data_IF_631294278334
#
_entry.id   IF_631294278334
#
_cell.length_a   1.000
_cell.length_b   1.000
_cell.length_c   1.000
_cell.angle_alpha   90.00
_cell.angle_beta   90.00
_cell.angle_gamma   90.00
#
_symmetry.space_group_name_H-M   'P 1'
#
loop_
_entity.id
_entity.type
_entity.pdbx_description
1 polymer ?
#
# COMPACT_ATOMS: atom_id res chain seq x y z
N UNK A 1 11.47 -6.33 -40.32
CA UNK A 1 11.21 -4.82 -39.46
C UNK A 1 10.55 -5.21 -37.95
N UNK A 2 11.41 -6.34 -37.11
CA UNK A 2 10.52 -6.62 -36.20
C UNK A 2 11.03 -4.89 -35.37
N UNK A 3 9.88 -4.85 -34.48
CA UNK A 3 10.15 -3.74 -33.35
C UNK A 3 10.10 -4.16 -31.76
N UNK A 4 11.37 -4.33 -31.57
CA UNK A 4 11.93 -4.24 -30.36
C UNK A 4 10.85 -3.63 -29.55
N UNK A 5 9.97 -4.06 -28.48
CA UNK A 5 9.38 -3.09 -27.92
C UNK A 5 10.36 -3.11 -25.81
N UNK A 6 11.14 -2.97 -26.17
CA UNK A 6 12.22 -2.74 -25.29
C UNK A 6 11.27 -1.72 -24.48
N UNK A 7 10.57 -2.48 -23.45
CA UNK A 7 10.16 -1.64 -22.13
C UNK A 7 11.33 -1.52 -21.21
N UNK A 8 11.81 -0.32 -21.11
CA UNK A 8 12.93 -0.03 -20.07
C UNK A 8 11.43 0.50 -19.32
N UNK A 9 10.73 -0.51 -18.04
CA UNK A 9 9.82 0.41 -17.14
C UNK A 9 11.22 0.46 -15.85
N UNK A 10 11.57 1.99 -15.68
CA UNK A 10 12.02 1.95 -14.13
C UNK A 10 11.61 1.21 -13.05
N UNK A 11 12.47 0.26 -12.47
CA UNK A 11 11.83 -0.02 -10.97
C UNK A 11 11.92 0.63 -10.04
N UNK A 12 11.65 1.93 -9.89
CA UNK A 12 11.38 3.14 -9.21
C UNK A 12 10.05 4.01 -9.13
N UNK A 13 9.16 3.37 -10.26
CA UNK A 13 7.97 4.01 -10.72
C UNK A 13 7.12 4.22 -10.10
N UNK A 14 6.76 5.24 -9.05
CA UNK A 14 5.38 5.15 -8.89
C UNK A 14 4.56 5.84 -9.66
N UNK A 15 2.94 6.39 -8.53
CA UNK A 15 2.16 7.12 -9.63
C UNK A 15 1.64 7.86 -8.21
N UNK A 16 1.36 9.29 -8.38
CA UNK A 16 0.37 9.84 -7.40
C UNK A 16 -1.01 9.82 -7.71
N UNK A 17 -1.49 9.84 -6.73
CA UNK A 17 -3.28 9.42 -7.33
C UNK A 17 -3.90 10.72 -6.36
N UNK A 18 -3.23 11.19 -5.20
CA UNK A 18 -3.62 12.57 -4.68
C UNK A 18 -2.78 13.35 -4.30
N UNK A 19 -3.35 14.77 -4.64
CA UNK A 19 -1.80 15.84 -4.16
C UNK A 19 -2.20 16.84 -3.31
N UNK A 20 -2.03 16.94 -1.92
CA UNK A 20 -2.67 17.94 -0.98
C UNK A 20 -1.48 18.71 -0.25
N UNK A 21 -0.42 19.57 -1.08
CA UNK A 21 0.37 20.05 -1.19
C UNK A 21 0.10 21.04 0.36
N UNK A 22 -0.88 21.33 0.56
CA UNK A 22 -1.01 22.87 1.90
C UNK A 22 -1.38 21.97 3.11
N UNK A 23 -1.19 20.44 2.95
CA UNK A 23 -1.48 19.31 3.48
C UNK A 23 -3.31 19.55 3.91
N UNK A 24 -4.03 18.67 4.50
CA UNK A 24 -5.04 18.24 5.24
C UNK A 24 -5.57 18.03 6.53
N UNK A 25 -6.14 18.76 7.15
CA UNK A 25 -6.63 19.06 8.72
C UNK A 25 -7.42 17.29 8.62
N UNK A 26 -7.30 16.68 10.08
CA UNK A 26 -8.53 15.62 10.59
C UNK A 26 -10.06 16.02 10.02
N UNK A 27 -10.74 17.05 9.98
CA UNK A 27 -12.02 17.45 9.54
C UNK A 27 -12.06 17.37 7.96
N UNK A 28 -11.05 17.76 7.55
CA UNK A 28 -10.78 18.14 5.90
C UNK A 28 -10.83 16.59 5.00
N UNK A 29 -10.58 15.14 6.20
CA UNK A 29 -10.76 13.63 5.41
C UNK A 29 -12.06 13.01 6.33
N UNK A 30 -12.62 12.54 5.07
CA UNK A 30 -13.60 11.16 5.70
C UNK A 30 -13.04 9.96 4.58
N UNK A 31 -14.08 8.94 5.20
CA UNK A 31 -13.50 7.51 4.74
C UNK A 31 -15.27 6.61 4.89
N UNK A 32 -15.37 6.70 3.12
CA UNK A 32 -16.46 5.69 2.89
C UNK A 32 -15.98 3.72 3.24
N UNK A 33 -16.91 3.64 4.33
CA UNK A 33 -16.32 2.02 4.55
C UNK A 33 -17.34 1.47 3.96
N UNK A 34 -16.95 0.13 2.92
CA UNK A 34 -17.94 -0.56 2.56
C UNK A 34 -17.92 -1.51 1.66
N UNK A 35 -18.02 -2.98 1.53
CA UNK A 35 -17.87 -3.85 1.23
C UNK A 35 -17.97 -3.59 -0.58
N UNK A 36 -18.56 -2.56 -1.12
CA UNK A 36 -18.64 -2.09 -2.44
C UNK A 36 -16.94 -1.64 -2.76
N UNK A 37 -16.53 -1.48 -1.90
CA UNK A 37 -15.03 -1.49 -1.71
C UNK A 37 -13.82 -2.16 -1.78
N UNK A 38 -14.43 -3.64 -1.38
CA UNK A 38 -13.64 -4.89 -1.37
C UNK A 38 -13.35 -5.37 -2.89
N UNK A 39 -12.00 -6.20 -2.87
CA UNK A 39 -11.76 -6.98 -3.98
C UNK A 39 -12.81 -7.89 -4.64
N UNK A 40 -13.14 -7.12 -6.23
CA UNK A 40 -13.30 -8.26 -6.91
C UNK A 40 -12.48 -9.31 -7.46
N UNK A 41 -13.40 -10.46 -7.09
CA UNK A 41 -12.71 -11.71 -8.00
C UNK A 41 -12.58 -11.66 -8.80
N UNK A 42 -11.38 -12.62 -9.76
CA UNK A 42 -11.40 -12.45 -11.01
C UNK A 42 -12.06 -13.65 -11.76
N UNK A 43 -12.07 -13.54 -12.87
CA UNK A 43 -13.28 -14.35 -13.63
C UNK A 43 -12.61 -15.68 -14.05
N UNK A 44 -11.38 -15.51 -13.99
CA UNK A 44 -10.52 -16.54 -14.66
C UNK A 44 -10.41 -17.57 -13.16
N UNK A 45 -11.08 -18.68 -12.60
CA UNK A 45 -11.05 -19.37 -11.82
C UNK A 45 -9.72 -20.02 -11.48
N UNK A 46 -8.77 -19.97 -12.40
CA UNK A 46 -7.85 -20.74 -12.39
C UNK A 46 -6.86 -20.01 -11.74
N UNK A 47 -7.04 -18.89 -12.41
CA UNK A 47 -5.65 -17.72 -11.57
C UNK A 47 -6.50 -17.08 -9.90
N UNK A 48 -7.36 -17.55 -9.84
CA UNK A 48 -8.34 -17.11 -8.36
C UNK A 48 -7.41 -18.47 -7.73
N UNK A 49 -7.43 -18.76 -7.96
CA UNK A 49 -7.14 -20.51 -7.30
C UNK A 49 -5.96 -20.27 -6.75
N UNK A 50 -4.98 -19.62 -7.77
CA UNK A 50 -3.41 -19.25 -7.92
C UNK A 50 -3.44 -18.93 -6.24
N UNK A 51 -3.82 -18.06 -5.63
CA UNK A 51 -3.92 -16.90 -4.24
C UNK A 51 -3.41 -18.01 -3.06
N UNK A 52 -4.54 -19.36 -3.19
CA UNK A 52 -4.59 -20.83 -2.17
C UNK A 52 -3.38 -20.80 -2.22
N UNK A 53 -3.04 -21.47 -3.47
CA UNK A 53 -2.21 -22.41 -3.66
C UNK A 53 -0.59 -21.84 -3.33
N UNK A 54 -0.75 -20.15 -3.77
CA UNK A 54 0.62 -19.78 -2.78
C UNK A 54 0.62 -19.73 -1.79
N UNK A 55 -0.42 -19.33 -1.29
CA UNK A 55 -0.23 -19.08 -0.28
C UNK A 55 0.20 -20.33 1.31
N UNK A 56 -0.29 -22.03 0.61
CA UNK A 56 0.00 -22.83 0.70
C UNK A 56 1.31 -23.13 0.90
N UNK A 57 2.08 -23.04 -0.30
CA UNK A 57 2.98 -23.34 -0.14
C UNK A 57 4.15 -21.93 0.43
N UNK A 58 3.76 -20.91 0.59
CA UNK A 58 4.31 -19.61 2.12
C UNK A 58 4.61 -20.51 3.34
N UNK A 59 3.24 -20.98 3.56
CA UNK A 59 2.71 -20.76 4.95
C UNK A 59 3.53 -22.19 5.46
N UNK A 60 3.93 -23.66 4.45
CA UNK A 60 4.78 -24.45 4.83
C UNK A 60 6.41 -23.77 4.62
N UNK A 61 6.46 -23.03 4.12
CA UNK A 61 8.27 -22.87 4.21
C UNK A 61 8.08 -21.96 5.72
N UNK A 62 7.49 -20.99 6.06
CA UNK A 62 7.30 -20.33 7.31
C UNK A 62 6.31 -20.39 8.27
N UNK A 63 6.23 -20.99 9.66
CA UNK A 63 5.23 -21.67 10.05
C UNK A 63 4.45 -20.62 11.10
N UNK A 64 5.86 -19.61 11.31
CA UNK A 64 5.81 -18.19 11.78
C UNK A 64 4.36 -16.66 10.98
N UNK A 65 3.98 -17.59 9.68
CA UNK A 65 3.34 -17.21 8.83
C UNK A 65 2.12 -17.30 9.20
N UNK A 66 0.96 -15.62 9.83
CA UNK A 66 -0.38 -15.60 10.20
C UNK A 66 -0.82 -14.45 8.92
N UNK A 67 -2.32 -15.10 8.97
CA UNK A 67 -3.23 -13.67 7.61
C UNK A 67 -3.72 -12.63 8.55
N UNK A 68 -3.43 -11.96 8.40
CA UNK A 68 -3.49 -10.22 9.10
C UNK A 68 -5.04 -9.54 8.55
N UNK A 69 -6.07 -9.11 8.61
CA UNK A 69 -6.80 -8.12 7.98
C UNK A 69 -6.29 -6.87 7.90
N UNK A 70 -6.74 -6.48 6.60
CA UNK A 70 -6.14 -4.88 6.11
C UNK A 70 -7.53 -3.95 5.48
N UNK A 71 -7.18 -2.87 5.59
CA UNK A 71 -7.96 -1.93 4.77
C UNK A 71 -7.97 -1.83 3.15
N UNK A 72 -8.44 -2.23 2.07
CA UNK A 72 -8.48 -1.95 1.01
C UNK A 72 -8.22 -0.62 0.51
N UNK A 73 -7.64 -0.54 -0.05
CA UNK A 73 -8.20 0.86 -1.30
C UNK A 73 -8.53 0.69 -2.30
N UNK A 74 -9.73 1.35 -2.45
CA UNK A 74 -10.89 1.29 -3.48
C UNK A 74 -11.04 2.27 -4.21
N UNK A 75 -10.20 3.74 -3.80
CA UNK A 75 -10.12 4.82 -4.73
C UNK A 75 -10.14 6.11 -3.81
N UNK A 76 -10.67 7.21 -4.14
CA UNK A 76 -10.73 8.33 -3.38
C UNK A 76 -11.64 9.27 -4.43
N UNK A 77 -12.18 10.19 -3.49
CA UNK A 77 -12.32 11.28 -4.34
C UNK A 77 -11.95 12.72 -3.92
N UNK A 78 -11.43 14.19 -4.22
CA UNK A 78 -11.01 14.90 -4.36
C UNK A 78 -11.82 16.02 -4.56
N UNK A 79 -13.08 17.00 -3.95
CA UNK A 79 -13.55 17.61 -3.87
C UNK A 79 -12.99 19.18 -3.44
N UNK A 80 -12.25 19.49 -4.81
CA UNK A 80 -11.51 20.68 -5.04
C UNK A 80 -12.46 22.03 -4.87
N UNK A 81 -11.66 23.56 -4.90
CA UNK A 81 -12.41 24.79 -4.96
C UNK A 81 -12.59 24.51 -6.45
N UNK A 82 -13.26 24.89 -6.98
CA UNK A 82 -14.17 25.25 -8.28
C UNK A 82 -14.12 26.19 -7.72
N UNK A 83 -13.41 27.17 -8.73
CA UNK A 83 -13.36 29.31 -8.49
C UNK A 83 -14.67 29.67 -8.47
N UNK A 84 -15.64 29.19 -8.26
CA UNK A 84 -17.18 30.08 -7.98
C UNK A 84 -17.82 30.29 -6.31
N UNK A 85 -17.31 29.44 -5.60
CA UNK A 85 -17.68 29.67 -4.57
C UNK A 85 -16.74 29.83 -3.24
N UNK A 86 -16.59 30.95 -2.73
CA UNK A 86 -15.59 31.22 -1.65
C UNK A 86 -15.72 30.29 -0.22
N UNK A 87 -16.01 29.48 0.09
CA UNK A 87 -16.37 29.15 1.14
C UNK A 87 -16.52 27.51 1.64
N UNK A 88 -15.93 26.60 0.42
CA UNK A 88 -15.63 25.41 0.98
C UNK A 88 -14.27 24.97 0.74
N UNK A 89 -13.70 24.46 1.13
CA UNK A 89 -12.35 23.99 2.06
C UNK A 89 -12.45 22.40 0.93
N UNK A 90 -11.17 22.30 0.88
CA UNK A 90 -10.67 21.24 0.55
C UNK A 90 -11.19 20.05 1.28
N UNK A 91 -11.77 18.99 0.37
CA UNK A 91 -11.96 18.01 1.52
C UNK A 91 -11.57 16.48 0.32
N UNK A 92 -11.26 15.14 1.69
CA UNK A 92 -10.97 14.15 0.55
C UNK A 92 -11.74 13.12 1.11
N UNK A 93 -12.48 12.59 0.31
CA UNK A 93 -13.08 11.26 0.79
C UNK A 93 -12.07 9.49 0.55
N UNK A 94 -11.49 9.36 1.18
CA UNK A 94 -10.65 7.48 1.04
C UNK A 94 -12.55 6.60 0.82
N UNK A 95 -12.08 5.83 -0.44
CA UNK A 95 -12.77 4.73 -0.59
C UNK A 95 -12.11 3.42 0.23
N UNK A 96 -12.91 2.89 1.26
CA UNK A 96 -11.67 2.00 1.76
C UNK A 96 -12.78 0.63 2.20
N UNK A 97 -11.96 -0.74 1.54
CA UNK A 97 -12.60 -2.36 1.59
C UNK A 97 -12.68 -2.70 2.92
N UNK A 98 -12.28 -4.54 2.75
CA UNK A 98 -11.55 -4.71 3.32
C UNK A 98 -10.71 -5.55 2.55
N UNK A 99 -9.87 -6.41 3.01
CA UNK A 99 -8.66 -7.40 2.32
C UNK A 99 -7.43 -8.00 3.86
N UNK A 100 -6.57 -9.20 3.09
CA UNK A 100 -5.73 -9.62 4.10
C UNK A 100 -4.57 -10.24 3.09
N UNK A 101 -3.47 -10.20 4.41
CA UNK A 101 -2.43 -10.57 4.21
C UNK A 101 -2.80 -11.61 3.04
N UNK A 102 -2.91 -12.98 3.07
CA UNK A 102 -2.90 -14.03 2.49
C UNK A 102 -3.31 -13.31 0.62
N UNK A 103 -4.18 -12.51 0.47
CA UNK A 103 -4.52 -11.95 -0.66
C UNK A 103 -3.35 -10.98 -1.41
N UNK A 104 -3.17 -10.10 -0.91
CA UNK A 104 -2.23 -9.75 -1.15
C UNK A 104 -0.53 -10.07 -1.44
N UNK A 105 -0.18 -11.45 -0.55
CA UNK A 105 0.65 -12.57 -1.26
C UNK A 105 0.52 -12.88 -2.39
N UNK A 106 -1.05 -13.74 -2.44
CA UNK A 106 -1.53 -14.14 -3.84
C UNK A 106 -1.67 -13.60 -5.30
N UNK A 107 -1.70 -11.68 -4.93
CA UNK A 107 -2.61 -11.16 -6.18
C UNK A 107 -0.94 -10.00 -6.17
N UNK A 108 -1.12 -9.54 -5.25
CA UNK A 108 -0.01 -8.12 -5.59
C UNK A 108 1.48 -9.06 -5.95
N UNK A 109 1.94 -9.75 -4.70
CA UNK A 109 3.32 -10.21 -4.34
C UNK A 109 3.06 -11.49 -5.74
N UNK A 110 2.19 -11.74 -6.28
CA UNK A 110 2.11 -13.29 -7.30
C UNK A 110 3.17 -12.39 -8.20
N UNK A 111 4.10 -13.82 -8.74
CA UNK A 111 4.56 -13.62 -10.38
C UNK A 111 3.69 -13.09 -11.28
N UNK A 112 2.34 -13.94 -11.40
CA UNK A 112 1.27 -13.44 -12.48
C UNK A 112 0.61 -12.01 -11.29
N UNK A 113 0.84 -11.22 -11.13
CA UNK A 113 0.37 -10.36 -10.62
C UNK A 113 -0.67 -9.40 -11.54
N UNK A 114 0.37 -9.11 -12.65
CA UNK A 114 -0.17 -8.57 -14.25
C UNK A 114 -1.13 -9.14 -14.73
N UNK A 115 -1.77 -9.97 -14.47
CA UNK A 115 -3.18 -11.16 -15.07
C UNK A 115 -3.99 -10.45 -14.05
N UNK A 116 -3.81 -9.99 -12.93
CA UNK A 116 -5.13 -9.53 -11.95
C UNK A 116 -5.43 -8.35 -12.41
N UNK A 117 -4.84 -7.80 -13.30
CA UNK A 117 -5.12 -5.91 -13.74
C UNK A 117 -6.16 -5.85 -14.96
N UNK A 118 -6.62 -4.80 -14.94
CA UNK A 118 -7.56 -4.32 -16.12
C UNK A 118 -7.08 -2.73 -16.99
N UNK A 119 -6.90 -3.25 -18.09
CA UNK A 119 -6.93 -1.81 -18.42
C UNK A 119 -7.60 -0.78 -18.15
N UNK A 120 -7.14 0.42 -17.59
CA UNK A 120 -8.16 1.46 -16.91
C UNK A 120 -6.92 2.76 -16.32
N UNK A 121 -7.27 3.53 -17.16
CA UNK A 121 -6.85 5.01 -15.91
C UNK A 121 -7.66 5.36 -14.71
N UNK A 122 -8.37 4.78 -14.24
CA UNK A 122 -8.80 4.78 -12.95
C UNK A 122 -8.23 3.58 -12.03
N UNK A 123 -7.54 4.01 -11.22
CA UNK A 123 -6.21 2.99 -10.42
C UNK A 123 -7.41 2.07 -9.25
N UNK A 124 -8.51 2.66 -9.52
CA UNK A 124 -9.36 1.18 -8.66
C UNK A 124 -10.09 0.98 -9.35
N UNK A 125 -10.59 0.50 -10.33
CA UNK A 125 -10.65 -0.32 -11.56
C UNK A 125 -9.51 -1.21 -12.48
N UNK A 126 -8.63 -0.19 -12.41
CA UNK A 126 -6.78 -0.96 -12.92
C UNK A 126 -6.84 -2.48 -11.68
N UNK A 127 -6.65 -1.86 -10.20
CA UNK A 127 -6.56 -2.58 -9.30
C UNK A 127 -7.57 -3.26 -8.69
N UNK A 128 -9.00 -3.76 -9.46
CA UNK A 128 -10.39 -4.09 -8.83
C UNK A 128 -10.16 -5.48 -8.61
N UNK A 129 -8.96 -6.40 -9.60
CA UNK A 129 -8.81 -7.87 -8.57
C UNK A 129 -7.95 -8.06 -7.83
N UNK A 130 -7.36 -7.13 -7.41
CA UNK A 130 -6.00 -7.08 -6.46
C UNK A 130 -6.58 -6.92 -5.06
N UNK A 131 -5.72 -6.96 -4.11
CA UNK A 131 -5.43 -6.91 -2.59
C UNK A 131 -5.85 -5.38 -2.41
N UNK A 132 -4.82 -5.16 -2.66
CA UNK A 132 -4.15 -3.41 -2.66
C UNK A 132 -4.40 -3.14 -1.15
N UNK A 133 -3.82 -3.35 -0.17
CA UNK A 133 -3.26 -3.03 1.25
C UNK A 133 -3.34 -1.64 1.28
N UNK A 134 -3.85 -0.87 2.12
CA UNK A 134 -4.17 0.45 2.27
C UNK A 134 -2.67 0.70 3.31
N UNK A 135 -1.03 1.23 2.44
CA UNK A 135 -0.42 1.57 3.49
C UNK A 135 -0.50 3.07 4.13
N UNK A 136 0.88 3.48 5.34
CA UNK A 136 0.81 4.62 5.72
C UNK A 136 2.23 4.76 5.66
N UNK A 137 2.57 6.06 5.63
CA UNK A 137 4.08 6.60 5.88
C UNK A 137 4.14 8.09 6.02
N UNK A 138 5.37 8.50 6.90
CA UNK A 138 5.31 9.94 7.18
C UNK A 138 6.89 9.98 6.58
N UNK A 139 7.07 11.10 6.13
CA UNK A 139 8.18 12.03 5.87
C UNK A 139 8.37 12.73 7.45
N UNK A 140 9.73 12.12 8.09
CA UNK A 140 9.18 12.85 9.50
C UNK A 140 11.04 13.69 9.17
N UNK A 141 10.49 15.24 9.91
CA UNK A 141 11.75 15.65 9.40
C UNK A 141 12.48 16.49 10.25
N UNK A 142 13.40 16.70 11.08
CA UNK A 142 13.98 16.96 12.43
C UNK A 142 14.27 18.29 12.24
N UNK A 143 14.39 19.06 13.81
CA UNK A 143 14.34 20.49 14.12
C UNK A 143 15.88 21.15 13.19
N UNK A 144 16.87 20.03 12.78
CA UNK A 144 18.02 20.69 12.07
C UNK A 144 17.91 20.42 10.76
N UNK A 145 16.49 20.27 10.22
CA UNK A 145 16.55 20.15 8.47
C UNK A 145 16.96 19.46 7.80
N UNK A 146 17.06 17.70 8.82
CA UNK A 146 17.22 16.56 7.86
C UNK A 146 15.56 15.75 7.81
N UNK A 147 15.77 14.87 7.13
CA UNK A 147 15.07 13.66 6.46
C UNK A 147 15.17 12.38 7.57
N UNK A 148 14.35 11.66 8.31
CA UNK A 148 14.62 10.50 8.64
C UNK A 148 14.28 9.17 7.62
N UNK A 149 15.65 8.89 7.48
CA UNK A 149 14.86 7.22 6.90
C UNK A 149 15.75 6.06 7.98
N UNK A 150 14.91 4.94 7.79
CA UNK A 150 15.30 3.99 8.26
C UNK A 150 16.05 2.48 7.03
N UNK A 151 16.77 2.18 7.25
CA UNK A 151 17.12 0.81 6.57
C UNK A 151 16.88 -0.23 6.82
N UNK A 152 15.88 -1.35 6.20
CA UNK A 152 15.63 -2.54 6.44
C UNK A 152 16.80 -3.53 6.75
N UNK A 153 16.29 -4.47 7.34
CA UNK A 153 17.22 -5.43 7.20
C UNK A 153 17.02 -6.30 6.32
N UNK A 154 18.73 -6.80 5.45
CA UNK A 154 18.27 -7.68 4.63
C UNK A 154 17.67 -9.29 4.80
N UNK A 155 16.95 -9.69 6.22
CA UNK A 155 16.09 -10.63 6.37
C UNK A 155 15.03 -9.98 6.19
N UNK A 156 14.41 -9.72 5.58
CA UNK A 156 12.83 -9.16 5.42
C UNK A 156 12.28 -9.61 4.11
N UNK A 157 11.02 -10.15 3.78
CA UNK A 157 10.33 -10.76 2.52
C UNK A 157 10.26 -9.65 1.51
N UNK A 158 10.34 -8.42 1.92
CA UNK A 158 9.79 -7.29 0.92
C UNK A 158 10.68 -6.26 0.90
N UNK A 159 11.50 -5.83 -0.02
CA UNK A 159 12.65 -4.36 -0.60
C UNK A 159 13.94 -4.73 0.69
N UNK A 160 14.43 -6.05 0.75
CA UNK A 160 16.11 -5.78 1.79
C UNK A 160 16.92 -5.05 1.59
N UNK A 161 17.56 -4.52 2.18
CA UNK A 161 18.23 -3.13 2.05
C UNK A 161 18.06 -2.26 1.81
N UNK A 162 16.56 -2.07 1.22
CA UNK A 162 16.33 -0.30 1.41
C UNK A 162 16.09 0.46 2.03
N UNK A 163 16.09 1.80 1.94
CA UNK A 163 15.90 3.28 3.11
C UNK A 163 14.03 3.22 2.40
N UNK A 164 13.74 3.29 3.88
CA UNK A 164 12.01 3.64 3.70
C UNK A 164 12.01 4.77 4.47
N UNK A 165 10.93 5.17 4.95
CA UNK A 165 9.98 6.19 5.88
C UNK A 165 9.70 5.43 6.88
N UNK A 166 9.27 5.82 7.86
CA UNK A 166 8.41 5.22 8.69
C UNK A 166 6.98 5.12 8.23
N UNK A 167 7.06 3.35 8.86
CA UNK A 167 5.21 3.23 8.22
C UNK A 167 4.63 2.12 9.02
N UNK A 168 3.87 1.63 7.98
CA UNK A 168 3.21 0.41 8.29
C UNK A 168 1.88 -0.02 7.48
N UNK A 169 1.38 -0.81 8.01
CA UNK A 169 -0.16 -1.02 7.01
C UNK A 169 -0.91 -1.78 8.39
N UNK A 170 -2.04 -0.46 8.85
CA UNK A 170 -2.66 -0.41 9.30
C UNK A 170 -3.81 -2.19 10.06
N UNK A 171 -4.11 -2.11 11.06
CA UNK A 171 -4.92 -3.73 11.09
C UNK A 171 -6.27 -3.26 11.82
N UNK A 172 -7.35 -3.87 11.53
CA UNK A 172 -8.31 -3.66 12.15
C UNK A 172 -8.25 -4.50 13.39
N UNK A 173 -7.90 -3.52 14.11
CA UNK A 173 -8.73 -3.57 16.11
C UNK A 173 -10.05 -3.25 16.17
N UNK A 174 -10.68 -4.96 16.39
CA UNK A 174 -12.58 -4.48 16.92
C UNK A 174 -13.31 -4.20 16.30
N UNK A 175 -14.31 -4.84 15.27
CA UNK A 175 -15.35 -5.25 14.75
C UNK A 175 -16.91 -4.03 15.75
N UNK A 176 -16.78 -3.94 16.64
CA UNK A 176 -17.30 -3.53 17.99
C UNK A 176 -18.04 -1.80 17.45
N UNK A 177 -16.87 -1.47 16.83
CA UNK A 177 -17.31 0.27 16.23
C UNK A 177 -16.50 0.78 15.13
N UNK A 178 -16.98 0.23 13.84
CA UNK A 178 -16.52 0.91 12.46
C UNK A 178 -15.68 2.19 12.30
N UNK A 179 -16.36 2.74 13.29
CA UNK A 179 -16.19 4.68 13.61
C UNK A 179 -14.79 4.83 14.22
N UNK A 180 -14.45 3.81 15.21
CA UNK A 180 -13.22 3.90 15.90
C UNK A 180 -12.02 3.55 15.11
N UNK A 181 -11.98 2.28 14.33
CA UNK A 181 -10.89 2.48 13.45
C UNK A 181 -11.06 3.09 12.53
N UNK A 182 -11.71 3.74 11.85
CA UNK A 182 -12.02 4.53 10.54
C UNK A 182 -10.94 5.68 10.94
N UNK A 183 -11.41 6.26 11.83
CA UNK A 183 -11.63 7.35 13.17
C UNK A 183 -9.46 7.51 13.06
N UNK A 184 -9.10 6.24 13.67
CA UNK A 184 -8.18 5.54 13.63
C UNK A 184 -6.69 6.59 12.46
N UNK A 185 -7.41 5.36 11.17
CA UNK A 185 -7.26 5.80 9.73
C UNK A 185 -6.86 6.95 9.44
N UNK A 186 -8.17 7.45 9.58
CA UNK A 186 -8.03 9.05 9.60
C UNK A 186 -6.95 9.34 10.06
N UNK A 187 -6.83 9.87 11.21
CA UNK A 187 -5.98 10.47 12.23
C UNK A 187 -4.65 9.85 11.77
N UNK A 188 -4.08 9.04 11.08
CA UNK A 188 -2.54 8.01 10.95
C UNK A 188 -2.11 8.93 9.96
N UNK A 189 -3.92 9.71 9.03
CA UNK A 189 -3.37 10.27 7.78
C UNK A 189 -2.73 11.92 7.95
N UNK A 190 -3.50 12.40 9.07
CA UNK A 190 -3.66 13.68 9.40
C UNK A 190 -2.83 14.64 10.30
N UNK A 191 -2.55 13.65 11.32
CA UNK A 191 -1.68 13.80 12.20
C UNK A 191 0.01 14.13 12.37
N UNK A 192 0.21 13.99 11.04
CA UNK A 192 1.79 14.67 10.65
C UNK A 192 1.90 16.02 11.17
N UNK A 193 1.15 16.79 11.41
CA UNK A 193 1.43 18.57 11.89
C UNK A 193 1.40 18.48 13.17
N UNK A 194 1.81 17.80 14.09
CA UNK A 194 2.10 18.25 15.65
C UNK A 194 4.03 18.48 15.18
N UNK A 195 4.52 19.26 15.09
CA UNK A 195 6.08 19.79 15.07
C UNK A 195 6.63 20.44 14.15
N UNK A 196 6.75 20.00 12.39
CA UNK A 196 7.82 20.42 11.83
C UNK A 196 7.09 20.25 10.03
N UNK A 197 7.27 21.67 9.65
CA UNK A 197 6.87 21.78 8.04
C UNK A 197 5.35 22.11 7.68
N UNK A 198 5.22 22.59 6.25
CA UNK A 198 3.77 22.00 5.26
C UNK A 198 3.51 21.21 4.76
N UNK A 199 4.47 20.02 4.21
CA UNK A 199 5.10 19.04 3.76
C UNK A 199 4.40 17.50 4.03
N UNK A 200 3.08 17.15 4.06
CA UNK A 200 2.84 16.05 4.18
C UNK A 200 2.14 14.99 2.89
N UNK A 201 3.04 14.71 2.13
CA UNK A 201 2.76 13.82 0.77
C UNK A 201 1.81 12.36 1.81
N UNK A 202 1.23 12.36 0.96
CA UNK A 202 0.22 10.72 0.83
C UNK A 202 1.02 9.85 -0.38
N UNK A 203 2.39 9.46 0.11
CA UNK A 203 3.33 8.39 -1.19
C UNK A 203 2.28 7.02 -0.67
N UNK A 204 2.28 6.73 -2.44
CA UNK A 204 1.59 5.41 -2.39
C UNK A 204 2.75 4.41 -3.43
N UNK A 205 3.52 3.53 -2.79
CA UNK A 205 4.10 2.60 -3.37
C UNK A 205 3.69 1.82 -4.68
N UNK A 206 3.59 1.66 -5.82
CA UNK A 206 3.20 0.79 -6.32
C UNK A 206 4.71 -0.36 -6.97
N UNK A 207 3.87 -1.77 -6.41
CA UNK A 207 5.23 -2.86 -6.91
C UNK A 207 4.90 -2.79 -8.23
N UNK A 208 5.71 -2.14 -9.25
CA UNK A 208 5.66 -2.57 -10.55
C UNK A 208 6.73 -3.69 -11.34
N UNK A 209 7.22 -4.16 -9.94
CA UNK A 209 8.13 -5.84 -10.25
C UNK A 209 7.93 -6.75 -9.34
N UNK A 210 7.75 -8.07 -8.72
CA UNK A 210 8.26 -9.01 -8.28
C UNK A 210 9.70 -9.44 -8.74
N UNK A 211 10.31 -8.88 -9.63
CA UNK A 211 11.66 -9.78 -9.74
C UNK A 211 12.31 -9.09 -8.74
N UNK A 212 11.70 -10.25 -7.57
CA UNK A 212 12.68 -10.67 -6.88
C UNK A 212 12.98 -12.16 -7.39
N UNK A 213 14.67 -12.22 -7.60
CA UNK A 213 15.72 -12.46 -7.78
C UNK A 213 16.29 -13.11 -6.40
N UNK A 214 15.01 -14.22 -6.42
CA UNK A 214 15.19 -15.06 -5.00
C UNK A 214 16.93 -16.01 -5.48
N UNK A 215 18.07 -15.06 -5.36
CA UNK A 215 19.33 -15.82 -5.41
C UNK A 215 19.53 -15.38 -3.72
N UNK A 216 18.86 -16.64 -3.47
CA UNK A 216 19.52 -16.41 -1.76
C UNK A 216 20.94 -16.86 -1.63
N UNK A 217 21.71 -16.59 -0.65
CA UNK A 217 23.04 -16.89 -0.36
C UNK A 217 22.90 -18.23 -0.76
N UNK A 218 23.48 -18.84 -1.40
CA UNK A 218 23.61 -20.79 -0.98
C UNK A 218 24.75 -20.38 -0.19
N UNK A 219 24.66 -20.10 1.19
CA UNK A 219 25.59 -21.02 2.52
C UNK A 219 25.07 -21.19 3.53
N UNK A 220 24.77 -21.97 3.69
CA UNK A 220 24.05 -22.06 5.37
C UNK A 220 25.21 -22.89 5.92
N UNK A 221 25.98 -21.69 6.66
CA UNK A 221 27.32 -21.61 7.80
C UNK A 221 27.58 -20.17 8.56
N UNK A 222 27.40 -20.18 9.56
CA UNK A 222 27.47 -18.95 10.51
C UNK A 222 26.28 -18.05 10.83
N UNK A 223 25.87 -17.71 11.50
CA UNK A 223 26.02 -16.77 12.63
C UNK A 223 25.46 -17.21 14.24
N UNK A 224 26.34 -18.14 14.71
CA UNK A 224 26.00 -17.65 16.39
C UNK A 224 26.81 -16.89 16.71
N UNK A 225 26.04 -16.16 17.56
CA UNK A 225 26.21 -14.39 18.48
C UNK A 225 26.06 -13.60 17.50
N UNK A 226 25.52 -12.45 17.72
CA UNK A 226 25.58 -11.51 19.16
C UNK A 226 24.92 -10.79 19.87
N UNK A 227 24.10 -11.26 20.96
CA UNK A 227 23.08 -10.15 21.72
C UNK A 227 21.98 -9.85 21.45
#
# INVERSE_FOLDING_TARGET
>A
MEKEASSTDDPSSFTLLVSCPSGLSPSQVSVAFSDAYDRIPHSDVILENTISEIWKQRSQKNNSLFNGKKFRYGGCVLHAKDGSDHECEPHLCLHLGLTDYRTFVGTNLSPLWERFLVPSEDDSVLCQHTSNPLGNGAVVETNDNKILVLQRSDNVGEFPGHFVFPGGHPEICNLRSTDAALQRCVRCWTNARHGCGPDSYAMRYRVRSPSLDMVGPTDMRDWTRTR
#
